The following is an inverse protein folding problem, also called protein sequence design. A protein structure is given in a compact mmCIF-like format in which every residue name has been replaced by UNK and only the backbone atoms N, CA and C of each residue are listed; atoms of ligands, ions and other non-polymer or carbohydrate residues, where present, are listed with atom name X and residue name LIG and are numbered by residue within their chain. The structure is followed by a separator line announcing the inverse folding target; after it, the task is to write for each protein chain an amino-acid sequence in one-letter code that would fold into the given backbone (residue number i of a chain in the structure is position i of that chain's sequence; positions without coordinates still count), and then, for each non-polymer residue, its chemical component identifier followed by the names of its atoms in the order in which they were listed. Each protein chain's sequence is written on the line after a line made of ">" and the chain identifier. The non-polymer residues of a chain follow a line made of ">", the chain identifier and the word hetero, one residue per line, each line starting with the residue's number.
data_IF_717632912044
#
_entry.id   IF_717632912044
#
_cell.length_a   1.000
_cell.length_b   1.000
_cell.length_c   1.000
_cell.angle_alpha   90.00
_cell.angle_beta   90.00
_cell.angle_gamma   90.00
#
_symmetry.space_group_name_H-M   'P 1'
#
loop_
_entity.id
_entity.type
_entity.pdbx_description
1 polymer ?
#
# COMPACT_ATOMS: atom_id res chain seq x y z
N UNK A 1 -2.34 10.92 -14.11
CA UNK A 1 -3.95 11.38 -13.51
C UNK A 1 -4.17 10.50 -12.01
N UNK A 2 -4.97 11.20 -10.90
CA UNK A 2 -6.00 10.78 -10.32
C UNK A 2 -7.10 10.87 -10.10
N UNK A 3 -7.91 9.87 -9.58
CA UNK A 3 -9.55 9.88 -9.61
C UNK A 3 -10.25 9.71 -8.21
N UNK A 4 -10.88 10.15 -7.72
CA UNK A 4 -11.93 9.61 -7.14
C UNK A 4 -13.03 8.18 -6.97
N UNK A 5 -12.75 7.24 -6.72
CA UNK A 5 -13.66 6.20 -6.52
C UNK A 5 -14.80 6.35 -6.18
N UNK A 6 -15.91 6.12 -7.73
CA UNK A 6 -17.16 6.02 -7.56
C UNK A 6 -17.88 4.98 -6.80
N UNK A 7 -19.12 5.18 -6.36
CA UNK A 7 -19.54 3.90 -5.54
C UNK A 7 -19.83 2.99 -5.93
N UNK A 8 -20.00 2.42 -7.46
CA UNK A 8 -20.39 0.70 -8.00
C UNK A 8 -19.11 0.60 -8.06
N UNK A 9 -17.58 1.19 -8.50
CA UNK A 9 -16.53 0.51 -8.23
C UNK A 9 -16.02 0.40 -6.72
N UNK A 10 -16.28 1.03 -6.20
CA UNK A 10 -16.16 0.78 -4.53
C UNK A 10 -16.60 -0.35 -3.94
N UNK A 11 -17.97 -0.76 -4.61
CA UNK A 11 -18.89 -1.70 -3.97
C UNK A 11 -17.49 -2.97 -4.89
N UNK A 12 -17.28 -3.10 -5.89
CA UNK A 12 -16.15 -4.30 -5.99
C UNK A 12 -15.15 -4.46 -5.80
N UNK A 13 -14.56 -3.10 -5.21
CA UNK A 13 -13.06 -3.33 -4.24
C UNK A 13 -13.99 -3.61 -2.97
N UNK A 14 -15.54 -3.69 -2.11
CA UNK A 14 -14.93 -3.86 -0.85
C UNK A 14 -14.36 -5.69 -0.56
N UNK A 15 -14.34 -6.38 -1.14
CA UNK A 15 -13.57 -7.33 -0.85
C UNK A 15 -11.89 -7.28 -0.53
N UNK A 16 -11.17 -6.49 -1.64
CA UNK A 16 -10.02 -5.84 -1.59
C UNK A 16 -9.81 -5.20 -0.57
N UNK A 17 -10.95 -4.02 -0.09
CA UNK A 17 -10.55 -3.37 1.07
C UNK A 17 -10.48 -3.94 2.14
N UNK A 18 -11.47 -4.98 2.63
CA UNK A 18 -12.32 -6.10 3.38
C UNK A 18 -10.72 -6.74 3.79
N UNK A 19 -10.25 -7.48 2.86
CA UNK A 19 -8.62 -8.27 2.76
C UNK A 19 -7.36 -7.29 3.31
N UNK A 20 -7.33 -6.30 2.78
CA UNK A 20 -6.35 -5.51 3.74
C UNK A 20 -6.53 -4.73 4.50
N UNK A 21 -7.82 -4.79 4.75
CA UNK A 21 -7.84 -4.12 6.57
C UNK A 21 -7.86 -5.41 7.76
N UNK A 22 -8.02 -6.74 6.81
CA UNK A 22 -7.86 -7.70 8.14
C UNK A 22 -6.40 -7.60 8.41
N UNK A 23 -5.60 -7.42 7.12
CA UNK A 23 -4.34 -7.69 6.90
C UNK A 23 -3.95 -6.78 7.88
N UNK A 24 -4.23 -5.37 7.82
CA UNK A 24 -3.53 -4.32 8.42
C UNK A 24 -3.73 -4.51 10.44
N UNK A 25 -4.73 -5.04 10.69
CA UNK A 25 -5.07 -5.63 11.88
C UNK A 25 -3.89 -6.45 12.57
N UNK A 26 -3.54 -7.23 11.91
CA UNK A 26 -2.16 -7.90 12.28
C UNK A 26 -0.91 -7.53 12.02
N UNK A 27 -0.72 -6.28 11.86
CA UNK A 27 0.34 -5.43 11.60
C UNK A 27 0.90 -5.37 13.24
N UNK A 28 2.20 -5.91 12.93
CA UNK A 28 3.42 -5.83 14.57
C UNK A 28 3.83 -4.04 14.99
N UNK A 29 3.15 -3.08 13.94
CA UNK A 29 3.73 -2.00 14.04
C UNK A 29 3.00 -1.01 15.04
N UNK A 30 3.81 -0.27 16.20
CA UNK A 30 3.58 -0.28 17.05
C UNK A 30 3.37 1.74 16.91
N UNK A 31 3.44 1.78 15.55
CA UNK A 31 3.38 3.37 15.22
C UNK A 31 1.82 3.79 14.06
N UNK A 32 1.80 2.91 13.06
CA UNK A 32 0.93 3.04 12.32
C UNK A 32 0.57 1.44 11.85
N UNK A 33 -1.17 1.24 11.77
CA UNK A 33 -0.91 -0.24 11.44
C UNK A 33 -1.77 0.11 10.01
N UNK A 34 -1.13 -0.82 9.14
CA UNK A 34 -1.25 -0.68 7.12
C UNK A 34 -1.03 -1.86 7.00
N UNK A 35 -2.23 -1.85 5.88
CA UNK A 35 -2.34 -3.50 4.82
C UNK A 35 -2.23 -2.96 3.50
N UNK A 36 -1.66 -3.95 2.97
CA UNK A 36 -2.08 -3.36 1.28
C UNK A 36 -2.20 -4.81 0.69
N UNK A 37 -3.19 -4.74 -0.52
CA UNK A 37 -3.20 -5.70 -1.68
C UNK A 37 -2.87 -5.58 -2.86
N UNK A 38 -2.37 -6.18 -3.85
CA UNK A 38 -2.32 -6.56 -5.29
C UNK A 38 -3.17 -7.17 -5.83
N UNK A 39 -3.88 -6.37 -6.77
CA UNK A 39 -5.07 -7.14 -7.23
C UNK A 39 -5.15 -7.09 -8.76
N UNK A 40 -5.65 -7.96 -9.60
CA UNK A 40 -5.96 -7.73 -11.00
C UNK A 40 -7.89 -7.93 -10.96
N UNK A 41 -8.65 -7.57 -11.37
CA UNK A 41 -10.10 -7.99 -12.17
C UNK A 41 -10.42 -8.47 -10.80
N UNK A 42 -10.51 -7.79 -9.77
CA UNK A 42 -11.00 -8.52 -8.47
C UNK A 42 -10.26 -9.38 -7.55
N UNK A 43 -9.34 -10.42 -8.40
CA UNK A 43 -8.66 -10.98 -7.64
C UNK A 43 -7.57 -10.44 -7.02
N UNK A 44 -7.01 -10.93 -6.16
CA UNK A 44 -6.13 -11.23 -5.06
C UNK A 44 -5.23 -12.00 -4.95
N UNK A 45 -3.62 -10.93 -5.84
CA UNK A 45 -2.84 -11.65 -6.36
C UNK A 45 -1.41 -12.27 -4.62
N UNK A 46 -1.62 -10.68 -4.09
CA UNK A 46 -0.87 -10.98 -2.77
C UNK A 46 -1.53 -9.64 -1.75
N UNK A 47 -1.14 -9.89 -0.13
CA UNK A 47 -1.85 -9.00 1.12
C UNK A 47 -0.69 -9.47 1.51
N UNK A 48 -0.24 -8.04 2.62
CA UNK A 48 0.65 -8.04 3.80
C UNK A 48 0.37 -6.65 4.76
N UNK A 49 0.45 -7.00 5.74
CA UNK A 49 1.08 -5.93 6.86
C UNK A 49 2.25 -4.98 6.79
N UNK A 50 2.25 -3.82 7.14
CA UNK A 50 3.47 -3.32 7.61
C UNK A 50 4.21 -3.64 8.91
N UNK A 51 5.42 -4.09 9.13
CA UNK A 51 6.12 -4.33 10.20
C UNK A 51 7.50 -4.42 10.13
N UNK A 52 8.39 -4.73 11.33
CA UNK A 52 9.69 -4.93 11.25
C UNK A 52 10.21 -6.39 10.76
N UNK A 53 11.13 -6.71 10.01
CA UNK A 53 11.38 -7.70 9.28
C UNK A 53 12.15 -8.81 9.94
N UNK A 54 11.51 -10.44 9.72
CA UNK A 54 11.63 -11.31 10.94
C UNK A 54 13.19 -11.15 11.21
N UNK A 55 13.77 -11.68 12.57
CA UNK A 55 13.26 -11.74 13.23
C UNK A 55 12.85 -10.61 14.43
N UNK A 56 12.93 -9.72 13.61
CA UNK A 56 12.82 -8.16 14.65
C UNK A 56 11.14 -7.91 15.03
N UNK A 57 11.35 -6.99 16.49
CA UNK A 57 9.88 -6.49 16.79
C UNK A 57 9.55 -5.09 16.65
N UNK A 58 8.86 -4.66 16.91
CA UNK A 58 8.37 -3.07 16.86
C UNK A 58 9.17 -2.70 18.10
N UNK A 59 10.17 -1.87 18.30
CA UNK A 59 10.63 -1.48 19.48
C UNK A 59 10.30 0.23 19.39
N UNK A 60 9.59 1.21 20.10
CA UNK A 60 8.90 2.73 19.78
C UNK A 60 10.43 3.22 20.24
N UNK A 61 11.19 2.77 20.94
CA UNK A 61 12.52 3.87 21.43
C UNK A 61 13.03 3.56 19.99
N UNK A 62 13.70 2.86 19.26
CA UNK A 62 14.14 3.13 18.13
C UNK A 62 13.82 3.29 16.55
N UNK A 63 12.88 2.04 16.51
CA UNK A 63 12.36 2.07 15.30
C UNK A 63 11.29 3.09 14.97
N UNK A 64 11.08 4.05 15.86
CA UNK A 64 10.16 5.12 15.30
C UNK A 64 11.32 6.11 14.34
N UNK A 65 12.16 6.26 14.80
CA UNK A 65 12.84 7.09 14.42
C UNK A 65 14.38 6.38 13.11
N UNK A 66 13.82 5.52 12.95
CA UNK A 66 14.54 4.80 11.43
C UNK A 66 13.92 3.75 11.09
N UNK A 67 11.96 3.85 11.09
CA UNK A 67 11.46 3.05 10.27
C UNK A 67 11.48 2.66 9.20
N UNK A 68 11.68 3.59 8.41
CA UNK A 68 12.13 3.49 6.88
C UNK A 68 13.11 2.45 6.69
N UNK A 69 13.98 2.31 7.48
CA UNK A 69 15.31 1.27 7.45
C UNK A 69 14.87 -0.02 7.82
N UNK A 70 13.98 0.16 9.07
CA UNK A 70 13.94 -1.23 9.54
C UNK A 70 12.33 -2.04 9.45
N UNK A 71 11.54 -1.28 9.29
CA UNK A 71 10.35 -2.11 9.04
C UNK A 71 10.17 -2.17 7.47
N UNK A 72 9.15 -3.57 6.81
CA UNK A 72 8.51 -3.55 5.44
C UNK A 72 7.37 -2.61 5.38
N UNK A 73 7.32 -2.00 4.29
CA UNK A 73 5.59 -1.36 4.29
C UNK A 73 5.16 -2.29 3.82
N UNK A 74 3.76 -2.09 3.96
CA UNK A 74 3.07 -2.82 3.28
C UNK A 74 2.31 -3.12 1.81
N UNK A 75 2.90 -2.21 1.00
CA UNK A 75 2.93 -2.37 -0.17
C UNK A 75 3.92 -2.77 -0.60
N UNK A 76 4.79 -2.32 -0.51
CA UNK A 76 5.73 -3.52 -0.85
C UNK A 76 5.86 -4.75 -0.06
N UNK A 77 5.52 -5.35 1.02
CA UNK A 77 5.30 -6.70 1.58
C UNK A 77 4.23 -7.31 0.54
N UNK A 78 3.34 -6.29 0.35
CA UNK A 78 2.05 -7.11 -0.74
C UNK A 78 2.59 -7.45 -2.46
N UNK A 79 3.71 -6.67 -2.61
CA UNK A 79 4.01 -6.87 -3.85
C UNK A 79 4.87 -8.15 -4.13
N UNK A 80 5.95 -8.45 -2.58
CA UNK A 80 6.82 -9.45 -2.57
C UNK A 80 5.77 -10.72 -2.74
N UNK A 81 4.65 -10.88 -1.77
CA UNK A 81 4.19 -11.96 -1.32
C UNK A 81 3.19 -11.98 -2.53
N UNK A 82 2.86 -11.61 -3.81
CA UNK A 82 1.94 -11.84 -4.90
C UNK A 82 3.72 -12.82 -5.66
N UNK A 83 4.94 -12.14 -5.94
CA UNK A 83 6.03 -12.70 -6.24
C UNK A 83 6.29 -14.23 -6.13
N UNK A 84 6.03 -13.79 -4.60
CA UNK A 84 6.42 -15.42 -3.98
C UNK A 84 5.65 -16.49 -4.00
N UNK A 85 4.30 -16.28 -4.74
CA UNK A 85 3.34 -16.72 -4.73
C UNK A 85 3.14 -17.36 -6.38
N UNK A 86 4.44 -16.65 -7.15
CA UNK A 86 4.38 -16.79 -8.55
C UNK A 86 3.55 -16.27 -9.57
N UNK A 87 2.29 -14.89 -8.97
CA UNK A 87 2.22 -14.30 -9.53
C UNK A 87 2.74 -13.25 -10.33
N UNK A 88 2.22 -13.25 -11.69
CA UNK A 88 2.41 -12.16 -12.59
C UNK A 88 2.08 -10.82 -12.09
N UNK A 89 2.40 -9.28 -12.30
CA UNK A 89 1.93 -8.59 -11.73
C UNK A 89 1.65 -7.57 -13.17
N UNK A 90 1.77 -7.89 -14.28
CA UNK A 90 1.18 -7.21 -15.33
C UNK A 90 -0.09 -6.53 -15.33
N UNK A 91 -0.82 -5.28 -15.41
CA UNK A 91 -2.21 -4.88 -15.28
C UNK A 91 -2.27 -4.87 -13.67
N UNK A 92 -1.62 -4.76 -12.85
CA UNK A 92 -1.94 -5.47 -11.68
C UNK A 92 -2.11 -4.00 -10.48
N UNK A 93 -2.82 -3.74 -10.04
CA UNK A 93 -3.22 -2.43 -8.61
C UNK A 93 -2.51 -2.72 -7.44
N UNK A 94 -2.56 -2.01 -6.56
CA UNK A 94 -2.34 -1.58 -5.53
C UNK A 94 -3.24 -0.99 -4.72
N UNK A 95 -3.47 -1.83 -3.65
CA UNK A 95 -4.44 -0.77 -2.49
C UNK A 95 -3.87 -1.22 -1.12
N UNK A 96 -3.87 0.00 -0.35
CA UNK A 96 -2.93 0.47 0.42
C UNK A 96 -4.27 1.07 1.67
N UNK A 97 -4.62 0.04 2.69
CA UNK A 97 -5.21 0.21 4.51
C UNK A 97 -4.39 1.06 5.75
N UNK A 98 -4.92 2.41 5.87
CA UNK A 98 -4.87 2.51 7.31
C UNK A 98 -5.51 1.96 8.21
N UNK A 99 -5.35 1.26 9.20
CA UNK A 99 -6.76 1.12 9.88
C UNK A 99 -5.88 2.07 11.33
N UNK A 100 -6.96 2.31 12.19
CA UNK A 100 -7.19 3.10 13.48
C UNK A 100 -7.56 1.70 14.78
N UNK A 101 -7.29 2.50 15.75
CA UNK A 101 -8.02 1.53 17.14
C UNK A 101 -9.41 0.85 16.95
N UNK A 102 -9.60 0.17 17.20
CA UNK A 102 -10.78 -0.58 16.92
C UNK A 102 -10.82 -1.75 15.42
N UNK A 103 -9.71 -1.22 14.58
CA UNK A 103 -10.00 -2.30 13.31
C UNK A 103 -10.50 -1.05 12.31
N UNK A 104 -11.28 0.43 12.65
CA UNK A 104 -11.73 0.97 11.70
C UNK A 104 -10.68 1.83 10.30
N UNK A 105 -11.07 1.85 9.18
CA UNK A 105 -10.19 2.25 8.52
C UNK A 105 -9.80 4.05 8.65
N UNK A 106 -9.11 4.19 8.66
CA UNK A 106 -8.87 5.43 8.59
C UNK A 106 -8.11 6.39 7.20
N UNK A 107 -8.80 7.99 7.03
CA UNK A 107 -7.85 8.30 6.16
C UNK A 107 -6.38 8.22 6.30
N UNK A 108 -5.54 7.92 4.68
CA UNK A 108 -4.18 7.99 5.02
C UNK A 108 -3.70 9.76 4.55
N UNK A 109 -2.59 9.89 5.22
CA UNK A 109 -2.09 11.49 4.87
C UNK A 109 -1.62 11.41 3.31
N UNK A 110 -0.92 12.50 3.28
CA UNK A 110 -0.81 12.34 1.41
C UNK A 110 0.71 11.97 1.25
N UNK A 111 0.83 11.84 -0.41
CA UNK A 111 1.75 10.52 -0.21
C UNK A 111 3.17 10.96 -0.34
N UNK A 112 3.49 10.45 0.64
CA UNK A 112 5.04 10.91 1.27
C UNK A 112 6.11 9.94 1.28
N UNK A 113 5.83 8.59 0.82
CA UNK A 113 6.77 7.33 0.70
C UNK A 113 7.22 7.04 -0.52
N UNK A 114 8.71 7.79 -0.79
CA UNK A 114 9.01 7.70 -1.96
C UNK A 114 9.85 6.04 -2.02
N UNK A 115 10.17 5.05 -1.25
CA UNK A 115 10.10 3.75 -1.18
C UNK A 115 8.92 2.91 -1.76
N UNK A 116 7.73 3.70 -1.30
CA UNK A 116 6.85 2.18 -1.78
C UNK A 116 6.23 3.20 -3.50
N UNK A 117 6.55 4.29 -3.80
CA UNK A 117 6.20 4.54 -5.14
C UNK A 117 7.23 4.44 -6.23
N UNK A 118 8.02 5.09 -5.18
CA UNK A 118 9.99 4.15 -6.20
C UNK A 118 10.01 2.57 -6.59
N UNK A 119 9.25 1.94 -5.46
CA UNK A 119 9.27 0.39 -5.81
C UNK A 119 8.39 0.03 -7.00
N UNK A 120 7.50 0.44 -6.78
CA UNK A 120 6.25 0.62 -8.17
C UNK A 120 6.79 0.88 -9.46
N UNK A 121 7.57 2.22 -9.82
CA UNK A 121 8.32 2.65 -10.75
C UNK A 121 9.22 1.90 -11.46
N UNK A 122 9.91 1.05 -10.39
CA UNK A 122 11.13 0.15 -10.99
C UNK A 122 10.40 -0.52 -11.87
N UNK A 123 9.07 -1.54 -11.25
CA UNK A 123 8.29 -2.51 -12.34
C UNK A 123 8.22 -2.00 -13.45
N UNK A 124 7.64 -0.27 -13.62
CA UNK A 124 7.86 0.03 -14.81
C UNK A 124 8.67 0.28 -15.56
N UNK A 125 9.71 1.07 -14.92
CA UNK A 125 10.59 0.52 -16.03
C UNK A 125 11.83 -0.46 -16.30
N UNK A 126 11.09 -1.65 -15.25
CA UNK A 126 11.33 -3.12 -16.19
C UNK A 126 10.67 -3.63 -17.17
N UNK A 127 9.73 -2.89 -17.62
CA UNK A 127 8.84 -2.91 -18.41
C UNK A 127 7.26 -4.20 -17.93
N UNK A 128 6.77 -4.05 -16.91
CA UNK A 128 6.15 -4.55 -16.09
C UNK A 128 4.60 -3.58 -15.51
N UNK A 129 3.63 -3.40 -16.46
CA UNK A 129 2.98 -2.53 -16.14
C UNK A 129 2.05 -2.42 -14.80
N UNK A 130 2.16 -1.84 -13.63
CA UNK A 130 1.34 -1.64 -12.83
C UNK A 130 0.20 -0.53 -12.66
N UNK A 131 -1.05 -0.79 -12.71
CA UNK A 131 -2.26 -0.35 -13.27
C UNK A 131 -2.33 0.86 -12.42
N UNK A 132 -2.88 0.68 -10.83
CA UNK A 132 -3.00 2.17 -10.31
C UNK A 132 -2.78 1.95 -8.61
N UNK A 133 -2.78 2.70 -8.11
CA UNK A 133 -2.17 2.68 -6.58
C UNK A 133 -3.60 3.41 -5.84
N UNK A 134 -4.37 2.76 -5.33
CA UNK A 134 -5.70 3.27 -4.33
C UNK A 134 -5.00 3.38 -2.90
N UNK A 135 -6.01 4.39 -2.30
CA UNK A 135 -5.69 5.02 -1.01
C UNK A 135 -6.92 5.49 -0.84
N UNK A 136 -7.19 5.72 0.59
CA UNK A 136 -8.85 6.18 1.57
C UNK A 136 -8.14 7.72 1.63
N UNK A 137 -8.14 8.45 1.43
CA UNK A 137 -7.66 10.20 1.66
C UNK A 137 -8.96 10.95 1.92
N UNK A 138 -9.40 12.35 2.31
CA UNK A 138 -10.06 12.92 2.70
C UNK A 138 -11.08 12.88 1.62
N UNK A 139 -11.24 12.88 1.01
CA UNK A 139 -12.32 13.02 0.13
C UNK A 139 -12.99 11.27 -0.92
N UNK A 140 -12.40 10.41 0.01
CA UNK A 140 -12.68 9.16 -0.18
C UNK A 140 -11.61 8.27 -0.70
N UNK A 141 -11.91 7.15 -1.64
CA UNK A 141 -11.15 6.15 -1.97
C UNK A 141 -10.62 6.79 -3.00
N UNK A 142 -9.29 6.91 -3.38
CA UNK A 142 -9.03 7.43 -4.76
C UNK A 142 -8.06 6.99 -5.51
N UNK A 143 -7.66 6.99 -5.89
CA UNK A 143 -6.90 5.89 -7.70
C UNK A 143 -6.03 7.12 -8.57
N UNK A 144 -4.64 6.49 -8.11
CA UNK A 144 -3.60 7.41 -8.64
C UNK A 144 -2.84 6.06 -9.87
N UNK A 145 -2.79 6.63 -11.02
CA UNK A 145 -1.77 6.35 -12.20
C UNK A 145 -0.42 6.16 -10.96
N UNK A 146 0.23 4.71 -11.43
CA UNK A 146 1.67 4.90 -10.56
C UNK A 146 2.81 6.06 -10.90
N UNK A 147 2.89 6.51 -12.34
CA UNK A 147 3.74 7.24 -12.39
C UNK A 147 3.12 9.15 -11.51
N UNK A 148 1.86 9.09 -11.44
CA UNK A 148 1.16 9.88 -10.68
C UNK A 148 1.47 10.13 -9.09
N UNK A 149 1.17 9.00 -8.80
CA UNK A 149 1.96 9.00 -7.38
C UNK A 149 2.79 9.21 -6.77
N UNK A 150 3.57 8.65 -7.64
CA UNK A 150 5.55 8.83 -7.50
C UNK A 150 6.06 10.35 -7.97
N UNK A 151 5.14 10.99 -9.49
CA UNK A 151 5.25 12.43 -9.37
C UNK A 151 4.62 13.14 -7.82
N UNK A 152 3.40 13.08 -7.55
CA UNK A 152 3.16 13.82 -6.18
C UNK A 152 3.45 13.81 -5.20
N UNK A 153 4.39 12.39 -4.72
CA UNK A 153 5.26 11.79 -3.58
C UNK A 153 6.18 12.64 -3.65
N UNK A 154 7.36 12.77 -4.98
CA UNK A 154 8.49 13.78 -4.78
C UNK A 154 8.35 14.78 -5.39
N UNK A 155 7.52 15.64 -5.06
CA UNK A 155 6.55 16.65 -4.98
C UNK A 155 6.31 17.16 -3.16
N UNK A 156 5.64 16.20 -2.75
CA UNK A 156 5.77 16.48 -1.28
C UNK A 156 6.74 16.16 -0.51
N UNK A 157 7.85 15.62 -1.24
CA UNK A 157 9.22 15.56 -0.30
C UNK A 157 10.37 16.80 -0.88
N UNK A 158 9.61 17.62 -1.74
CA UNK A 158 10.39 18.76 -2.40
C UNK A 158 12.16 18.08 -3.23
N UNK A 159 11.82 17.13 -3.68
CA UNK A 159 12.54 16.43 -4.62
C UNK A 159 12.13 16.59 -6.21
#
# INVERSE_FOLDING_TARGET
>A
MSRTIEREELEGLSPIIEAAREKANQSTCMKDRRGAVVFRDGQILGVAFNGPVSPHECNPGICFAICGLYAMHAERAAIMDAIAKGHDLEQASVLHVKVGEGGQVQVSGELRCEDCTGYMMCFLRKGTTLKEFYIFQENGWTAHTIPEADKITRKNLDL
#
